data_IF_574504545526
#
_entry.id   IF_574504545526
#
_cell.length_a   1.000
_cell.length_b   1.000
_cell.length_c   1.000
_cell.angle_alpha   90.00
_cell.angle_beta   90.00
_cell.angle_gamma   90.00
#
_symmetry.space_group_name_H-M   'P 1'
#
loop_
_entity.id
_entity.type
_entity.pdbx_description
1 polymer ?
#
# COMPACT_ATOMS: atom_id res chain seq x y z
N UNK A 1 10.59 -14.07 -31.07
CA UNK A 1 9.93 -13.01 -31.01
C UNK A 1 10.21 -11.51 -30.72
N UNK A 2 10.33 -11.34 -31.29
CA UNK A 2 10.46 -9.27 -31.64
C UNK A 2 8.95 -8.60 -30.95
N UNK A 3 9.06 -7.88 -29.94
CA UNK A 3 8.17 -7.07 -29.71
C UNK A 3 9.18 -5.39 -29.81
N UNK A 4 8.45 -4.58 -30.32
CA UNK A 4 8.97 -3.17 -30.71
C UNK A 4 8.25 -2.32 -29.98
N UNK A 5 8.68 -1.57 -28.90
CA UNK A 5 8.02 -0.39 -27.71
C UNK A 5 8.38 0.56 -28.16
N UNK A 6 7.01 1.05 -29.02
CA UNK A 6 7.27 2.94 -29.79
C UNK A 6 7.32 3.75 -28.33
N UNK A 7 8.16 4.52 -28.33
CA UNK A 7 8.04 5.82 -27.25
C UNK A 7 7.44 7.13 -28.20
N UNK A 8 6.34 7.71 -28.45
CA UNK A 8 5.93 8.80 -28.59
C UNK A 8 6.27 10.23 -27.98
N UNK A 9 6.71 10.05 -27.25
CA UNK A 9 7.09 11.51 -26.21
C UNK A 9 8.14 11.37 -25.20
N UNK A 10 8.89 11.15 -24.85
CA UNK A 10 9.93 11.28 -23.45
C UNK A 10 9.18 11.73 -22.49
N UNK A 11 8.76 13.31 -22.22
CA UNK A 11 8.24 13.62 -21.15
C UNK A 11 7.14 12.78 -20.83
N UNK A 12 6.62 12.32 -20.97
CA UNK A 12 4.81 11.17 -21.24
C UNK A 12 5.66 9.77 -20.56
N UNK A 13 6.89 9.24 -21.57
CA UNK A 13 7.39 8.16 -21.14
C UNK A 13 8.02 8.13 -19.76
N UNK A 14 8.94 9.35 -19.30
CA UNK A 14 9.03 9.89 -18.27
C UNK A 14 8.08 9.89 -16.77
N UNK A 15 7.27 10.28 -16.89
CA UNK A 15 6.10 9.96 -16.20
C UNK A 15 5.86 8.83 -16.23
N UNK A 16 5.19 8.26 -17.13
CA UNK A 16 4.80 6.84 -17.04
C UNK A 16 5.84 5.78 -16.30
N UNK A 17 6.94 5.87 -16.56
CA UNK A 17 8.19 5.61 -15.10
C UNK A 17 7.51 5.50 -14.25
N UNK A 18 7.72 7.04 -14.04
CA UNK A 18 7.24 7.42 -12.56
C UNK A 18 5.54 7.18 -11.42
N UNK A 19 4.97 6.71 -12.38
CA UNK A 19 3.69 7.13 -12.14
C UNK A 19 2.76 5.34 -12.15
N UNK A 20 3.67 5.05 -13.21
CA UNK A 20 2.90 3.75 -14.02
C UNK A 20 1.68 3.83 -14.89
N UNK A 21 1.71 5.17 -15.56
CA UNK A 21 0.42 5.06 -16.13
C UNK A 21 -0.89 6.45 -15.43
N UNK A 22 -1.80 6.53 -16.17
CA UNK A 22 -2.81 7.77 -15.74
C UNK A 22 -3.99 7.64 -15.04
N UNK A 23 -3.77 5.44 -14.67
CA UNK A 23 -5.03 5.24 -14.44
C UNK A 23 -5.51 5.12 -12.75
N UNK A 24 -4.26 5.53 -11.85
CA UNK A 24 -4.78 6.22 -10.42
C UNK A 24 -5.21 7.66 -10.57
N UNK A 25 -5.40 8.21 -11.66
CA UNK A 25 -5.21 10.26 -11.80
C UNK A 25 -7.23 9.74 -11.53
N UNK A 26 -8.02 8.89 -11.88
CA UNK A 26 -9.23 9.15 -11.90
C UNK A 26 -9.59 8.80 -10.24
N UNK A 27 -8.98 8.29 -9.72
CA UNK A 27 -9.36 7.38 -8.01
C UNK A 27 -8.80 8.89 -7.54
N UNK A 28 -8.32 9.95 -7.89
CA UNK A 28 -7.65 11.21 -6.70
C UNK A 28 -8.26 12.44 -7.13
N UNK A 29 -8.93 12.66 -8.25
CA UNK A 29 -8.86 13.98 -9.36
C UNK A 29 -10.26 13.71 -8.62
N UNK A 30 -11.29 12.91 -7.87
CA UNK A 30 -12.77 12.93 -7.64
C UNK A 30 -14.09 13.76 -8.44
N UNK A 31 -12.92 13.25 -9.99
CA UNK A 31 -14.29 13.43 -11.18
C UNK A 31 -15.09 12.19 -10.92
N UNK A 32 -15.22 11.12 -10.37
CA UNK A 32 -16.07 10.07 -10.36
C UNK A 32 -16.32 9.48 -9.00
N UNK A 33 -17.34 9.70 -8.03
CA UNK A 33 -17.48 9.63 -6.76
C UNK A 33 -17.44 8.24 -6.73
N UNK A 34 -17.89 7.13 -7.49
CA UNK A 34 -17.37 5.78 -7.49
C UNK A 34 -15.83 5.39 -7.21
N UNK A 35 -14.82 6.21 -7.84
CA UNK A 35 -13.45 5.47 -7.88
C UNK A 35 -12.48 6.66 -6.56
N UNK A 36 -12.63 6.40 -5.66
CA UNK A 36 -11.82 6.65 -4.42
C UNK A 36 -10.52 6.84 -4.23
N UNK A 37 -9.54 7.69 -3.42
CA UNK A 37 -8.00 6.76 -3.04
C UNK A 37 -8.10 5.63 -2.43
N UNK A 38 -8.90 5.04 -1.80
CA UNK A 38 -9.82 3.66 -0.94
C UNK A 38 -10.09 2.79 -2.13
N UNK A 39 -10.55 2.93 -3.23
CA UNK A 39 -11.22 1.88 -3.93
C UNK A 39 -9.36 1.67 -4.75
N UNK A 40 -8.39 2.79 -4.52
CA UNK A 40 -7.33 2.57 -5.95
C UNK A 40 -6.48 1.55 -5.24
N UNK A 41 -6.85 1.89 -3.52
CA UNK A 41 -6.11 1.15 -2.36
C UNK A 41 -5.91 0.01 -2.26
N UNK A 42 -7.63 -0.43 -2.62
CA UNK A 42 -8.09 -2.16 -2.53
C UNK A 42 -7.81 -2.87 -4.10
N UNK A 43 -7.22 -2.09 -5.28
CA UNK A 43 -6.83 -2.97 -6.26
C UNK A 43 -5.42 -2.86 -5.87
N UNK A 44 -4.47 -2.25 -4.89
CA UNK A 44 -2.98 -2.17 -4.52
C UNK A 44 -2.95 -3.40 -4.32
N UNK A 45 -3.98 -3.87 -3.17
CA UNK A 45 -3.77 -4.60 -2.08
C UNK A 45 -4.38 -6.11 -2.74
N UNK A 46 -4.99 -6.20 -3.75
CA UNK A 46 -5.22 -7.49 -3.90
C UNK A 46 -4.05 -7.65 -5.64
N UNK A 47 -3.81 -6.87 -5.72
CA UNK A 47 -2.29 -6.84 -7.37
C UNK A 47 -0.92 -7.08 -6.79
N UNK A 48 -0.82 -6.18 -5.65
CA UNK A 48 0.56 -6.17 -4.94
C UNK A 48 0.57 -7.22 -3.90
N UNK A 49 -0.36 -8.51 -3.85
CA UNK A 49 -0.47 -9.72 -3.27
C UNK A 49 -0.16 -9.55 -1.08
N UNK A 50 -0.50 -8.05 -1.02
CA UNK A 50 -0.55 -7.99 0.54
C UNK A 50 -2.02 -8.41 1.01
N UNK A 51 -2.87 -9.07 0.27
CA UNK A 51 -4.15 -10.12 0.74
C UNK A 51 -3.35 -11.43 1.07
N UNK A 52 -2.99 -11.91 0.66
CA UNK A 52 -2.45 -12.95 0.70
C UNK A 52 -1.95 -13.28 2.61
N UNK A 53 -1.43 -12.24 3.35
CA UNK A 53 -0.77 -11.94 4.48
C UNK A 53 -1.22 -11.20 5.62
N UNK A 54 -2.27 -10.01 4.90
CA UNK A 54 -3.00 -9.19 5.47
C UNK A 54 -4.58 -9.31 5.78
N UNK A 55 -5.19 -9.64 6.33
CA UNK A 55 -6.45 -9.36 6.83
C UNK A 55 -7.47 -8.29 6.69
N UNK A 56 -8.63 -7.97 5.97
CA UNK A 56 -9.65 -7.06 6.40
C UNK A 56 -10.69 -7.63 7.27
N UNK A 57 -11.07 -8.19 7.95
CA UNK A 57 -11.82 -8.97 8.31
C UNK A 57 -11.63 -9.07 10.31
N UNK A 58 -10.84 -9.07 10.42
CA UNK A 58 -10.20 -9.37 11.51
C UNK A 58 -9.82 -10.67 11.61
N UNK A 59 -9.87 -11.44 10.77
CA UNK A 59 -9.25 -13.44 10.78
C UNK A 59 -7.63 -12.98 10.90
N UNK A 60 -7.36 -13.96 11.83
CA UNK A 60 -5.89 -14.10 11.87
C UNK A 60 -4.81 -14.94 10.21
N UNK A 61 -3.99 -14.32 10.16
CA UNK A 61 -3.32 -14.71 8.75
C UNK A 61 -1.71 -14.51 9.28
N UNK A 62 -0.90 -14.25 8.18
CA UNK A 62 1.00 -14.28 8.22
C UNK A 62 0.97 -12.89 9.26
N UNK A 63 0.11 -11.95 8.84
CA UNK A 63 0.52 -10.59 9.03
C UNK A 63 -0.79 -9.96 9.66
N UNK A 64 -0.45 -8.90 10.64
CA UNK A 64 -1.70 -8.64 10.86
C UNK A 64 -2.77 -7.46 10.34
N UNK A 65 -3.83 -8.00 10.78
CA UNK A 65 -5.46 -7.28 10.17
C UNK A 65 -5.23 -5.83 10.14
N UNK A 66 -5.73 -5.55 8.79
CA UNK A 66 -6.15 -3.65 8.53
C UNK A 66 -7.39 -3.37 8.97
N UNK A 67 -8.59 -4.68 9.30
CA UNK A 67 -9.18 -3.80 10.50
C UNK A 67 -9.00 -3.22 11.27
N UNK A 68 -10.11 -1.44 11.32
CA UNK A 68 -9.96 -1.09 12.22
C UNK A 68 -8.13 -0.60 13.27
N UNK A 69 -7.33 -1.01 12.14
CA UNK A 69 -5.63 -0.77 12.53
C UNK A 69 -5.28 0.56 12.53
N UNK A 70 -5.73 1.63 11.64
CA UNK A 70 -5.23 3.00 11.60
C UNK A 70 -5.61 3.72 12.89
N UNK A 71 -4.85 4.75 13.25
CA UNK A 71 -4.89 5.53 14.54
C UNK A 71 -5.07 4.64 15.76
N UNK A 72 -4.96 3.58 16.11
CA UNK A 72 -4.18 2.64 17.04
C UNK A 72 -2.96 2.14 17.28
N UNK A 73 -3.13 2.13 18.50
CA UNK A 73 -1.40 1.80 19.53
C UNK A 73 -0.98 0.50 18.68
N UNK A 74 -0.25 0.12 18.42
CA UNK A 74 0.43 -1.50 18.53
C UNK A 74 1.36 -1.57 19.11
N UNK A 75 1.45 -2.92 20.09
CA UNK A 75 3.03 -3.13 20.82
C UNK A 75 3.61 -3.95 19.76
N UNK A 76 4.79 -3.36 19.56
CA UNK A 76 6.22 -4.06 18.52
C UNK A 76 6.96 -5.06 19.41
N UNK A 77 7.26 -5.92 18.73
CA UNK A 77 8.46 -7.05 19.31
C UNK A 77 9.38 -6.61 20.84
N UNK A 78 10.04 -5.64 20.89
CA UNK A 78 11.22 -4.88 21.76
C UNK A 78 10.11 -4.39 22.45
N UNK A 79 8.71 -4.56 22.53
CA UNK A 79 7.85 -3.76 23.91
C UNK A 79 7.31 -2.26 23.86
N UNK A 80 7.72 -1.82 23.09
CA UNK A 80 7.56 -0.35 23.02
C UNK A 80 5.57 -0.50 21.76
N UNK A 81 5.05 0.51 21.86
CA UNK A 81 3.98 0.75 21.27
C UNK A 81 4.19 1.81 20.34
N UNK A 82 3.49 1.93 19.25
CA UNK A 82 3.78 2.81 18.20
C UNK A 82 2.16 3.66 17.43
N UNK A 83 2.16 4.30 17.11
CA UNK A 83 0.96 4.78 16.48
C UNK A 83 0.64 4.17 15.47
N UNK A 84 -0.23 4.00 14.63
CA UNK A 84 -0.47 3.68 13.50
C UNK A 84 -0.99 4.49 12.41
N UNK A 85 -0.34 5.63 11.98
CA UNK A 85 -0.83 6.31 11.09
C UNK A 85 -0.03 6.27 9.76
N UNK A 86 0.12 7.37 9.11
CA UNK A 86 0.76 7.32 7.53
C UNK A 86 2.05 6.44 7.42
N UNK A 87 2.67 7.50 8.59
CA UNK A 87 4.22 7.46 7.93
C UNK A 87 4.63 5.82 8.29
N UNK A 88 3.90 5.80 10.08
CA UNK A 88 4.32 4.30 10.28
C UNK A 88 4.04 3.50 9.24
N UNK A 89 2.60 3.45 8.18
CA UNK A 89 2.22 2.57 6.73
C UNK A 89 2.88 2.90 6.52
N UNK A 90 4.08 3.25 6.12
CA UNK A 90 4.95 3.68 4.95
C UNK A 90 6.10 3.24 5.37
N UNK A 91 6.60 3.31 5.90
CA UNK A 91 7.75 2.99 7.20
C UNK A 91 7.66 0.98 7.07
N UNK A 92 6.43 0.64 7.32
CA UNK A 92 6.19 -0.71 7.02
C UNK A 92 6.27 -1.89 5.99
N UNK A 93 6.10 -0.33 4.73
CA UNK A 93 6.04 -1.20 3.66
C UNK A 93 7.35 -1.03 2.77
N UNK A 94 8.03 -0.25 2.83
CA UNK A 94 8.97 0.55 2.62
C UNK A 94 10.49 -0.35 3.34
N UNK A 95 10.24 -0.40 4.64
CA UNK A 95 11.63 -1.25 5.56
C UNK A 95 10.46 -1.75 6.56
N UNK A 96 10.03 -3.64 6.12
CA UNK A 96 8.88 -4.22 7.17
C UNK A 96 9.93 -4.57 8.09
N UNK A 97 11.06 -4.74 8.49
CA UNK A 97 11.52 -5.27 9.85
C UNK A 97 11.57 -3.97 10.48
N UNK A 98 12.09 -3.06 10.23
CA UNK A 98 12.22 -1.75 11.22
C UNK A 98 11.40 -1.36 12.65
N UNK A 99 9.76 -2.09 12.87
CA UNK A 99 9.22 -2.32 13.61
C UNK A 99 8.06 -3.47 13.40
N UNK A 100 8.04 -4.36 13.57
CA UNK A 100 7.76 -5.59 14.15
C UNK A 100 6.37 -5.71 15.13
N UNK A 101 5.18 -5.77 14.51
CA UNK A 101 4.19 -5.86 15.44
C UNK A 101 4.10 -6.91 16.59
N UNK A 102 4.45 -7.08 17.63
CA UNK A 102 4.58 -8.42 18.53
C UNK A 102 3.17 -9.47 18.17
N UNK A 103 4.23 -10.56 17.90
CA UNK A 103 3.40 -11.86 18.14
C UNK A 103 3.60 -11.95 16.20
N UNK A 104 4.42 -11.58 15.60
CA UNK A 104 4.41 -11.79 14.17
C UNK A 104 5.79 -11.68 13.54
N UNK A 105 5.82 -12.62 13.22
CA UNK A 105 7.33 -12.79 12.08
C UNK A 105 7.87 -11.54 10.62
N UNK A 106 9.06 -11.36 11.08
CA UNK A 106 9.59 -10.66 10.12
C UNK A 106 9.46 -11.22 8.59
N UNK A 107 8.74 -11.66 7.97
CA UNK A 107 8.42 -12.12 6.79
C UNK A 107 7.69 -10.98 5.45
N UNK A 108 7.53 -10.06 5.82
CA UNK A 108 7.15 -9.16 4.86
C UNK A 108 8.03 -8.93 4.18
N UNK A 109 7.57 -9.24 2.93
CA UNK A 109 8.77 -8.17 1.79
C UNK A 109 8.96 -6.58 1.96
N UNK A 110 9.80 -6.02 1.09
CA UNK A 110 10.35 -5.02 0.92
C UNK A 110 9.18 -4.36 -0.16
N UNK A 111 8.78 -3.18 -0.23
CA UNK A 111 8.32 -2.84 -1.33
C UNK A 111 9.11 -1.50 -1.35
N UNK A 112 10.18 -2.11 -1.53
CA UNK A 112 11.04 0.10 -1.75
C UNK A 112 10.98 -0.21 -3.24
N UNK A 113 11.02 0.22 -3.84
CA UNK A 113 11.01 0.54 -5.38
C UNK A 113 9.75 0.14 -5.95
N UNK A 114 9.35 -1.11 -5.70
CA UNK A 114 7.92 -1.84 -6.05
C UNK A 114 6.52 -1.14 -5.78
N UNK A 115 6.66 -0.41 -5.21
CA UNK A 115 5.12 0.85 -5.03
C UNK A 115 5.94 1.67 -5.42
N UNK A 116 4.72 2.47 -5.87
CA UNK A 116 4.72 3.94 -6.14
C UNK A 116 4.22 5.13 -5.66
N UNK A 117 4.39 5.83 -5.67
CA UNK A 117 3.80 6.94 -4.65
C UNK A 117 2.44 7.15 -4.76
N UNK A 118 1.68 6.85 -5.83
CA UNK A 118 -0.19 6.82 -5.92
C UNK A 118 -0.70 5.33 -5.00
N UNK A 119 0.54 4.55 -5.25
CA UNK A 119 -0.20 3.41 -4.61
C UNK A 119 -0.23 3.00 -3.46
N UNK A 120 1.31 3.82 -2.72
CA UNK A 120 1.57 4.06 -1.02
C UNK A 120 0.11 4.70 -0.86
N UNK A 121 -0.24 5.66 -1.14
CA UNK A 121 -1.31 6.80 -0.48
C UNK A 121 -2.72 6.07 -1.47
N UNK A 122 -2.95 5.41 -1.93
CA UNK A 122 -4.28 4.52 -2.37
C UNK A 122 -4.57 3.42 -1.17
N UNK A 123 -3.05 2.58 -1.02
CA UNK A 123 -3.34 1.61 0.07
C UNK A 123 -3.45 2.35 1.57
N UNK A 124 -2.90 3.29 1.85
CA UNK A 124 -3.36 4.13 3.34
C UNK A 124 -4.53 4.53 3.09
N UNK A 125 -4.98 5.25 2.04
CA UNK A 125 -6.23 5.22 2.19
C UNK A 125 -7.34 4.25 2.32
N UNK A 126 -6.74 3.51 1.90
CA UNK A 126 -7.82 1.88 1.99
C UNK A 126 -7.49 1.59 3.31
N UNK A 127 -6.25 1.31 3.85
CA UNK A 127 -6.27 0.89 5.08
C UNK A 127 -7.17 1.87 6.23
N UNK A 128 -7.56 3.26 6.11
CA UNK A 128 -7.86 4.34 6.84
C UNK A 128 -9.58 4.24 6.40
N UNK A 129 -10.06 3.22 5.84
CA UNK A 129 -11.64 3.50 5.32
C UNK A 129 -12.30 1.89 5.86
N UNK A 130 -11.30 1.41 6.39
CA UNK A 130 -11.36 -0.43 7.33
C UNK A 130 -11.85 -0.06 8.87
N UNK A 131 -12.56 1.09 8.76
CA UNK A 131 -12.67 1.34 10.21
C UNK A 131 -14.04 0.81 10.84
#
# INVERSE_FOLDING_TARGET
MHAVLTVDNDAEFAKFLETGGTEWEDYFNGKDPKKTPADWGKVQYETKGCNSCHTIDGSKSKGPTWKGIYGHMVELNNGTSVLVDDDYLRESMLYPNAKVVKGFEPIMPTFQGLLKENQIKGLQAFIKSLQ
#
